data_IF_727319346530
#
_entry.id   IF_727319346530
#
_cell.length_a   1.000
_cell.length_b   1.000
_cell.length_c   1.000
_cell.angle_alpha   90.00
_cell.angle_beta   90.00
_cell.angle_gamma   90.00
#
_symmetry.space_group_name_H-M   'P 1'
#
loop_
_entity.id
_entity.type
_entity.pdbx_description
1 polymer ?
#
# COMPACT_ATOMS: atom_id res chain seq x y z
N UNK A 1 -1.66 -19.43 0.02
CA UNK A 1 -2.58 -18.40 0.94
C UNK A 1 -3.43 -17.93 -0.06
N UNK A 2 -4.41 -17.19 0.81
CA UNK A 2 -5.93 -16.46 -0.17
C UNK A 2 -5.86 -15.45 0.59
N UNK A 3 -5.95 -14.31 -0.62
CA UNK A 3 -6.03 -13.28 -0.23
C UNK A 3 -7.21 -12.59 -0.94
N UNK A 4 -7.83 -11.67 -0.32
CA UNK A 4 -8.80 -10.57 -0.15
C UNK A 4 -8.69 -9.07 -0.38
N UNK A 5 -9.52 -8.41 -1.04
CA UNK A 5 -9.32 -7.09 -1.04
C UNK A 5 -10.49 -6.02 -1.84
N UNK A 6 -10.08 -4.85 -1.24
CA UNK A 6 -11.18 -3.69 -2.01
C UNK A 6 -12.29 -3.15 -0.35
N UNK A 7 -12.77 -2.56 -0.99
CA UNK A 7 -13.41 -1.37 0.09
C UNK A 7 -14.95 -2.05 0.25
N UNK A 8 -15.71 -2.93 0.04
CA UNK A 8 -16.91 -3.02 0.37
C UNK A 8 -17.13 -3.10 2.19
N UNK A 9 -17.97 -3.01 2.58
CA UNK A 9 -18.13 -2.25 3.93
C UNK A 9 -19.48 -3.67 4.79
N UNK A 10 -19.42 -4.74 3.72
CA UNK A 10 -20.18 -6.13 4.30
C UNK A 10 -19.81 -7.01 3.63
N UNK A 11 -19.88 -7.70 3.03
CA UNK A 11 -19.53 -8.76 1.97
C UNK A 11 -17.75 -8.85 1.66
N UNK A 12 -17.17 -8.15 2.29
CA UNK A 12 -15.88 -8.04 1.59
C UNK A 12 -15.03 -8.15 3.21
N UNK A 13 -15.57 -7.76 4.46
CA UNK A 13 -14.82 -7.99 5.33
C UNK A 13 -15.56 -9.46 6.14
N UNK A 14 -16.71 -9.99 5.46
CA UNK A 14 -17.30 -11.13 5.95
C UNK A 14 -17.10 -12.41 5.28
N UNK A 15 -15.99 -12.36 3.94
CA UNK A 15 -15.22 -13.39 3.17
C UNK A 15 -13.98 -13.07 3.89
N UNK A 16 -13.17 -11.99 4.17
CA UNK A 16 -12.10 -12.07 4.25
C UNK A 16 -12.19 -13.06 5.58
N UNK A 17 -12.71 -12.47 6.49
CA UNK A 17 -12.48 -13.11 7.94
C UNK A 17 -13.03 -14.69 7.68
N UNK A 18 -13.90 -15.04 7.00
CA UNK A 18 -14.30 -16.45 6.92
C UNK A 18 -13.03 -17.57 5.93
N UNK A 19 -12.32 -16.97 5.09
CA UNK A 19 -11.33 -17.55 4.39
C UNK A 19 -9.89 -16.79 3.47
N UNK A 20 -9.46 -15.80 4.19
CA UNK A 20 -8.54 -14.94 3.79
C UNK A 20 -7.55 -15.54 4.76
N UNK A 21 -6.27 -15.21 4.25
CA UNK A 21 -4.83 -15.27 5.35
C UNK A 21 -4.22 -14.03 4.90
N UNK A 22 -4.74 -12.90 4.02
CA UNK A 22 -4.34 -11.78 3.59
C UNK A 22 -5.47 -10.57 3.15
N UNK A 23 -6.32 -9.73 3.71
CA UNK A 23 -6.54 -8.37 3.48
C UNK A 23 -5.86 -7.40 2.85
N UNK A 24 -6.43 -6.91 1.65
CA UNK A 24 -5.32 -5.69 0.76
C UNK A 24 -6.53 -4.40 0.51
N UNK A 25 -6.35 -3.34 0.98
CA UNK A 25 -6.52 -2.68 0.54
C UNK A 25 -6.04 -1.89 -0.25
N UNK A 26 -6.42 -1.93 -1.82
CA UNK A 26 -5.90 -0.52 -2.83
C UNK A 26 -6.14 0.44 -3.09
N UNK A 27 -4.98 1.20 -2.84
CA UNK A 27 -5.55 2.83 -3.46
C UNK A 27 -6.09 3.26 -2.82
N UNK A 28 -6.40 3.39 -1.44
CA UNK A 28 -7.11 4.01 -0.50
C UNK A 28 -6.23 5.35 0.51
N UNK A 29 -6.54 6.01 0.71
CA UNK A 29 -6.43 6.92 2.16
C UNK A 29 -5.82 6.32 3.56
N UNK A 30 -4.99 6.78 4.26
CA UNK A 30 -4.90 6.61 5.27
C UNK A 30 -6.09 6.61 6.47
N UNK A 31 -7.43 6.96 6.10
CA UNK A 31 -8.26 6.87 6.98
C UNK A 31 -9.02 6.26 6.75
N UNK A 32 -9.04 5.95 5.29
CA UNK A 32 -10.07 4.57 4.93
C UNK A 32 -9.32 3.20 4.57
N UNK A 33 -7.94 3.36 4.85
CA UNK A 33 -7.54 1.84 4.99
C UNK A 33 -7.38 2.01 6.86
N UNK A 34 -7.21 2.59 7.72
CA UNK A 34 -7.70 2.25 9.00
C UNK A 34 -9.20 2.06 9.29
N UNK A 35 -9.95 2.91 8.48
CA UNK A 35 -11.27 1.98 9.09
C UNK A 35 -11.85 0.53 8.45
N UNK A 36 -11.08 0.62 7.19
CA UNK A 36 -11.71 -1.05 6.36
C UNK A 36 -10.85 -1.75 7.55
N UNK A 37 -9.88 -1.47 7.74
CA UNK A 37 -8.77 -2.48 8.74
C UNK A 37 -10.00 -2.82 9.96
N UNK A 38 -10.08 -1.37 10.98
CA UNK A 38 -11.14 -2.15 12.08
C UNK A 38 -12.58 -2.83 11.65
N UNK A 39 -13.03 -2.68 9.95
CA UNK A 39 -14.46 -3.35 9.85
C UNK A 39 -13.92 -4.97 9.60
N UNK A 40 -12.72 -5.40 9.06
CA UNK A 40 -12.61 -6.58 8.51
C UNK A 40 -11.75 -7.40 10.00
N UNK A 41 -11.19 -6.33 10.96
CA UNK A 41 -10.76 -7.38 12.06
C UNK A 41 -12.01 -7.23 13.18
N UNK A 42 -12.87 -6.54 13.52
CA UNK A 42 -14.58 -6.82 13.85
C UNK A 42 -15.22 -7.99 13.35
N UNK A 43 -15.03 -8.12 11.99
CA UNK A 43 -15.72 -9.51 11.02
C UNK A 43 -14.53 -10.29 11.21
N UNK A 44 -13.40 -10.36 11.64
CA UNK A 44 -12.62 -11.63 12.20
C UNK A 44 -13.26 -12.58 13.38
N UNK A 45 -13.45 -11.39 14.46
CA UNK A 45 -13.97 -11.31 15.77
C UNK A 45 -15.46 -12.06 15.74
N UNK A 46 -16.13 -11.12 14.98
CA UNK A 46 -17.61 -12.34 14.89
C UNK A 46 -17.93 -13.44 14.64
N UNK A 47 -16.51 -14.22 13.58
CA UNK A 47 -16.73 -15.60 13.31
C UNK A 47 -15.47 -16.50 13.95
N UNK A 48 -15.14 -15.32 15.45
CA UNK A 48 -14.57 -16.31 16.04
C UNK A 48 -12.54 -16.54 15.98
N UNK A 49 -11.96 -15.93 15.06
CA UNK A 49 -10.67 -15.68 15.01
C UNK A 49 -10.47 -14.21 15.94
N UNK A 50 -9.38 -14.32 16.14
CA UNK A 50 -8.29 -12.86 16.34
C UNK A 50 -8.20 -12.24 15.13
N UNK A 51 -8.55 -10.96 15.12
CA UNK A 51 -8.10 -9.91 14.39
C UNK A 51 -6.90 -10.10 13.38
N UNK A 52 -6.23 -9.82 14.50
CA UNK A 52 -4.58 -9.91 13.96
C UNK A 52 -3.85 -11.47 13.28
N UNK A 53 -5.26 -12.37 13.25
CA UNK A 53 -4.46 -13.71 12.48
C UNK A 53 -4.53 -13.43 11.28
N UNK A 54 -4.87 -12.13 10.69
CA UNK A 54 -4.82 -11.53 8.91
C UNK A 54 -3.41 -10.60 8.81
N UNK A 55 -3.05 -10.96 7.83
CA UNK A 55 -1.94 -9.79 7.64
C UNK A 55 -2.51 -8.62 6.86
N UNK A 56 -2.51 -7.83 6.88
CA UNK A 56 -3.02 -6.56 6.86
C UNK A 56 -1.84 -5.74 5.86
N UNK A 57 -2.57 -5.43 4.17
CA UNK A 57 -1.55 -4.70 3.45
C UNK A 57 -2.24 -3.79 2.52
N UNK A 58 -1.64 -2.64 2.01
CA UNK A 58 -2.06 -2.27 0.93
C UNK A 58 -1.22 -1.98 -0.22
N UNK A 59 -2.11 -1.88 -1.76
CA UNK A 59 -1.76 -1.72 -2.65
C UNK A 59 -1.48 -0.15 -3.11
N UNK A 60 -0.40 0.68 -3.35
CA UNK A 60 0.13 2.07 -3.68
C UNK A 60 0.64 2.04 -4.89
N UNK A 61 0.38 3.54 -5.86
CA UNK A 61 1.55 3.31 -7.22
C UNK A 61 2.11 3.86 -6.54
N UNK A 62 3.72 3.02 -7.32
CA UNK A 62 5.05 4.03 -7.17
C UNK A 62 5.56 4.93 -7.73
N UNK A 63 6.05 5.67 -7.02
CA UNK A 63 6.66 6.60 -8.02
C UNK A 63 8.04 7.39 -7.49
N UNK A 64 9.27 6.66 -7.51
CA UNK A 64 10.30 6.96 -6.50
C UNK A 64 11.28 7.77 -7.36
N UNK A 65 11.94 8.64 -6.71
CA UNK A 65 13.11 9.29 -7.25
C UNK A 65 14.07 9.89 -6.38
N UNK A 66 15.53 10.08 -7.00
CA UNK A 66 16.32 10.56 -6.07
C UNK A 66 16.26 12.35 -5.84
N UNK A 67 15.66 12.74 -6.88
CA UNK A 67 15.02 14.41 -7.13
C UNK A 67 13.78 14.61 -7.51
N UNK A 68 13.35 15.42 -7.43
CA UNK A 68 11.82 15.70 -8.24
C UNK A 68 12.36 15.80 -9.79
N UNK A 69 13.12 16.26 -10.66
CA UNK A 69 13.44 15.69 -11.89
C UNK A 69 13.07 14.37 -12.26
N UNK A 70 13.73 13.07 -11.69
CA UNK A 70 13.44 12.04 -12.01
C UNK A 70 11.67 11.91 -11.08
N UNK A 71 11.17 12.11 -10.42
CA UNK A 71 9.95 11.60 -9.98
C UNK A 71 9.12 12.58 -10.91
N UNK A 72 9.60 13.65 -11.78
CA UNK A 72 8.61 14.41 -12.59
C UNK A 72 8.80 13.05 -14.04
N UNK A 73 9.89 12.86 -14.31
CA UNK A 73 10.40 11.84 -15.55
C UNK A 73 9.10 10.60 -15.40
N UNK A 74 9.33 10.19 -14.43
CA UNK A 74 8.53 8.64 -13.77
C UNK A 74 7.00 9.39 -13.66
N UNK A 75 6.82 10.12 -13.55
CA UNK A 75 5.34 10.13 -12.87
C UNK A 75 4.51 10.52 -14.91
N UNK A 76 5.51 11.45 -15.38
CA UNK A 76 5.15 11.84 -16.88
C UNK A 76 5.15 10.64 -17.83
N UNK A 77 5.81 9.47 -17.89
CA UNK A 77 5.86 8.19 -18.40
C UNK A 77 4.99 7.23 -18.21
N UNK A 78 3.96 7.39 -17.08
CA UNK A 78 3.35 6.88 -16.39
C UNK A 78 1.42 7.67 -16.48
N UNK A 79 1.92 8.97 -17.08
CA UNK A 79 0.64 9.88 -17.84
C UNK A 79 0.19 10.71 -16.37
N UNK A 80 0.51 10.75 -15.55
CA UNK A 80 0.00 11.19 -14.04
C UNK A 80 0.68 12.13 -13.49
N UNK A 81 -0.06 12.94 -12.51
CA UNK A 81 0.49 14.47 -11.98
C UNK A 81 1.19 14.08 -10.72
N UNK A 82 2.35 14.83 -10.55
CA UNK A 82 3.39 14.97 -9.31
C UNK A 82 2.34 14.85 -8.06
N UNK A 83 1.66 15.81 -7.97
CA UNK A 83 1.21 16.47 -6.75
C UNK A 83 -0.02 15.15 -6.17
N UNK A 84 -0.59 14.86 -7.08
CA UNK A 84 -1.31 13.45 -7.09
C UNK A 84 -0.75 12.38 -6.69
N UNK A 85 0.52 12.09 -7.18
CA UNK A 85 1.07 10.91 -7.07
C UNK A 85 1.78 11.07 -5.25
N UNK A 86 2.03 12.13 -5.34
CA UNK A 86 2.68 12.46 -4.10
C UNK A 86 1.58 12.69 -3.07
N UNK A 87 0.25 12.96 -3.04
CA UNK A 87 -1.08 12.73 -2.37
C UNK A 87 -1.22 11.31 -1.69
N UNK A 88 -1.99 10.49 -3.03
CA UNK A 88 -2.27 9.31 -2.76
C UNK A 88 -1.69 8.10 -2.69
N UNK A 89 -0.42 8.03 -3.51
CA UNK A 89 0.60 6.86 -3.68
C UNK A 89 1.72 7.17 -3.30
N UNK A 90 3.07 6.02 -3.09
CA UNK A 90 4.06 6.23 -2.45
C UNK A 90 5.07 6.60 -3.88
N UNK A 91 5.72 8.39 -3.75
CA UNK A 91 5.86 9.01 -4.91
C UNK A 91 6.79 9.78 -3.96
N UNK A 92 7.70 10.46 -4.63
CA UNK A 92 8.89 11.13 -3.92
C UNK A 92 10.01 10.74 -3.91
N UNK A 93 11.42 11.04 -3.09
CA UNK A 93 12.63 10.80 -2.46
C UNK A 93 12.45 9.34 -1.56
N UNK A 94 13.55 8.48 -1.67
CA UNK A 94 13.03 7.21 -0.82
C UNK A 94 12.79 8.02 0.61
N UNK A 95 13.09 8.88 1.20
CA UNK A 95 13.28 9.33 2.36
C UNK A 95 11.09 9.51 2.81
N UNK A 96 10.50 10.23 1.71
CA UNK A 96 9.72 10.33 1.65
C UNK A 96 8.56 9.22 1.54
N UNK A 97 9.18 8.56 0.60
CA UNK A 97 8.41 7.49 0.47
C UNK A 97 8.42 6.36 2.29
N UNK A 98 9.67 6.18 2.72
CA UNK A 98 9.90 5.47 3.98
C UNK A 98 8.96 5.97 5.25
N UNK A 99 8.51 7.51 5.09
CA UNK A 99 7.74 8.12 5.76
C UNK A 99 6.40 7.86 5.77
N UNK A 100 6.08 7.70 4.24
CA UNK A 100 4.77 7.30 3.57
C UNK A 100 4.43 5.97 4.45
N UNK A 101 5.55 5.13 4.39
CA UNK A 101 5.16 3.43 4.41
C UNK A 101 5.05 3.56 5.80
N UNK A 102 5.66 4.16 6.95
CA UNK A 102 5.72 4.40 8.18
C UNK A 102 4.23 5.02 8.66
N UNK A 103 3.57 5.75 7.86
CA UNK A 103 2.39 6.56 7.46
C UNK A 103 1.27 4.65 7.70
N UNK A 104 1.63 4.76 6.81
CA UNK A 104 0.71 3.21 6.79
C UNK A 104 0.75 2.31 7.80
N UNK A 105 1.92 1.65 8.48
CA UNK A 105 2.44 0.74 9.33
C UNK A 105 1.54 1.49 10.60
N UNK A 106 1.81 2.85 10.91
CA UNK A 106 1.21 3.05 12.10
C UNK A 106 -0.70 2.34 12.14
N UNK A 107 -1.14 2.71 11.01
CA UNK A 107 -2.81 2.54 10.66
C UNK A 107 -2.80 0.88 10.30
N UNK A 108 -1.65 -0.10 10.58
CA UNK A 108 -1.88 -1.28 11.14
C UNK A 108 -1.65 -2.07 9.61
N UNK A 109 -1.05 -1.53 8.73
CA UNK A 109 -0.42 -2.14 7.28
C UNK A 109 1.29 -2.48 7.61
N UNK A 110 1.03 -4.08 7.36
CA UNK A 110 2.12 -4.87 7.67
C UNK A 110 2.72 -4.96 6.10
N UNK A 111 2.42 -5.32 4.99
CA UNK A 111 3.10 -5.26 3.74
C UNK A 111 2.47 -3.76 2.50
N UNK A 112 2.89 -3.93 1.99
CA UNK A 112 3.18 -3.02 0.76
C UNK A 112 3.49 -3.14 -0.45
N UNK A 113 2.25 -3.13 -1.23
CA UNK A 113 1.96 -3.39 -2.61
C UNK A 113 2.34 -2.56 -3.54
N UNK A 114 3.76 -2.23 -4.23
CA UNK A 114 4.18 -1.03 -4.93
C UNK A 114 4.22 -1.12 -6.35
N UNK A 115 3.27 -0.70 -7.22
CA UNK A 115 2.34 -0.73 -8.10
C UNK A 115 3.47 0.18 -8.83
N UNK A 116 4.27 -0.70 -9.91
CA UNK A 116 4.87 -0.42 -10.74
C UNK A 116 4.41 -0.23 -12.42
N UNK A 117 4.07 0.71 -12.78
CA UNK A 117 2.95 1.23 -14.37
C UNK A 117 4.10 1.26 -15.40
N UNK A 118 5.57 1.80 -15.08
CA UNK A 118 6.43 1.85 -16.18
C UNK A 118 7.44 0.63 -15.95
N UNK A 119 6.76 -0.45 -17.11
CA UNK A 119 7.71 -2.03 -16.35
C UNK A 119 9.31 -1.98 -17.17
N UNK A 120 9.60 -1.04 -18.15
CA UNK A 120 10.73 -0.62 -18.47
C UNK A 120 11.86 -0.21 -17.45
N UNK A 121 11.45 1.05 -16.85
CA UNK A 121 12.33 1.70 -16.04
C UNK A 121 12.80 0.50 -14.54
N UNK A 122 13.69 -0.15 -15.35
CA UNK A 122 14.74 -1.10 -14.15
C UNK A 122 14.85 -0.07 -13.25
N UNK A 123 16.09 0.79 -13.20
CA UNK A 123 16.46 1.79 -12.43
C UNK A 123 15.33 2.06 -11.26
N UNK A 124 14.28 2.48 -11.57
CA UNK A 124 13.31 2.90 -10.83
C UNK A 124 12.94 1.56 -9.64
N UNK A 125 13.19 0.42 -10.16
CA UNK A 125 13.16 -0.97 -9.25
C UNK A 125 14.11 -0.88 -8.71
N UNK A 126 15.57 -0.85 -8.71
CA UNK A 126 16.89 -0.86 -8.71
C UNK A 126 16.93 -0.13 -7.61
N UNK A 127 16.42 1.68 -7.74
CA UNK A 127 16.36 2.42 -6.79
C UNK A 127 15.83 2.05 -5.33
N UNK A 128 14.26 1.33 -5.50
CA UNK A 128 13.76 1.52 -4.80
C UNK A 128 14.33 0.09 -3.95
N UNK A 129 14.73 -0.69 -4.36
CA UNK A 129 15.30 -2.06 -3.99
C UNK A 129 16.73 -2.00 -2.97
N UNK A 130 17.30 -0.59 -3.72
CA UNK A 130 18.55 -0.34 -2.80
C UNK A 130 18.51 1.26 -1.61
N UNK A 131 17.56 2.19 -2.09
CA UNK A 131 17.52 3.07 -0.94
C UNK A 131 15.98 3.09 -0.44
N UNK A 132 14.97 2.28 -0.47
CA UNK A 132 13.96 2.51 0.26
C UNK A 132 13.67 0.81 1.10
N UNK A 133 14.14 -0.52 0.68
CA UNK A 133 13.92 -1.71 1.03
C UNK A 133 14.88 -1.11 2.74
N UNK A 134 15.80 -1.23 1.94
CA UNK A 134 16.97 -1.33 3.56
C UNK A 134 16.53 -0.60 4.90
N UNK A 135 15.57 0.17 4.64
CA UNK A 135 15.24 1.38 6.19
C UNK A 135 14.32 0.65 6.80
N UNK A 136 13.04 -0.45 5.65
CA UNK A 136 12.53 -1.49 6.30
C UNK A 136 12.51 -2.85 6.72
N UNK A 137 12.77 -2.61 8.19
CA UNK A 137 13.18 -3.42 9.02
C UNK A 137 12.50 -5.29 8.53
#
# INVERSE_FOLDING_TARGET
>A
PVLIGGHGAKRTPELTARYAAEFNIPFASLADTEQQFQRVRAAAERAGRKGDDLVYSNALVACVGRNDSEVKRRADAIGRDVDELKANGLAGSPAEVVERIAQYQAVGSQRMYMQMLDLDDLDHLELIAAEVMPQLG
#
